data_IF_866050677466
#
_entry.id   IF_866050677466
#
_cell.length_a   1.000
_cell.length_b   1.000
_cell.length_c   1.000
_cell.angle_alpha   90.00
_cell.angle_beta   90.00
_cell.angle_gamma   90.00
#
_symmetry.space_group_name_H-M   'P 1'
#
loop_
_entity.id
_entity.type
_entity.pdbx_description
1 polymer ?
#
# COMPACT_ATOMS: atom_id res chain seq x y z
N UNK A 1 -14.61 3.45 -16.02
CA UNK A 1 -13.76 3.03 -14.97
C UNK A 1 -12.66 4.30 -15.69
N UNK A 2 -12.38 5.53 -14.57
CA UNK A 2 -11.21 6.15 -15.04
C UNK A 2 -9.91 5.91 -14.29
N UNK A 3 -8.99 5.00 -14.87
CA UNK A 3 -8.22 4.01 -14.82
C UNK A 3 -6.97 5.05 -14.82
N UNK A 4 -6.08 5.60 -13.14
CA UNK A 4 -5.32 6.14 -12.83
C UNK A 4 -3.88 5.40 -12.58
N UNK A 5 -3.10 6.00 -13.78
CA UNK A 5 -1.80 5.16 -13.74
C UNK A 5 -0.61 6.11 -12.86
N UNK A 6 0.05 5.50 -11.93
CA UNK A 6 1.24 5.73 -10.94
C UNK A 6 2.55 5.63 -12.04
N UNK A 7 3.04 6.85 -12.09
CA UNK A 7 4.34 6.85 -12.74
C UNK A 7 5.45 6.97 -11.99
N UNK A 8 6.68 6.34 -12.25
CA UNK A 8 8.15 7.06 -11.81
C UNK A 8 8.10 8.99 -11.50
N UNK A 9 9.16 8.67 -11.14
CA UNK A 9 9.82 10.50 -11.26
C UNK A 9 10.22 10.74 -13.00
N UNK A 10 10.26 9.45 -13.68
CA UNK A 10 10.87 9.53 -14.97
C UNK A 10 9.76 9.30 -15.88
N UNK A 11 8.48 9.25 -15.65
CA UNK A 11 7.46 9.38 -16.71
C UNK A 11 7.08 7.78 -16.48
N UNK A 12 7.76 6.77 -15.66
CA UNK A 12 7.70 4.96 -16.48
C UNK A 12 6.28 4.45 -15.37
N UNK A 13 5.50 4.22 -16.21
CA UNK A 13 3.82 3.56 -15.24
C UNK A 13 4.63 2.25 -14.45
N UNK A 14 4.64 2.80 -13.37
CA UNK A 14 4.70 1.80 -12.47
C UNK A 14 3.73 0.94 -11.73
N UNK A 15 2.66 1.46 -12.13
CA UNK A 15 1.36 1.01 -11.27
C UNK A 15 -0.15 1.40 -11.76
N UNK A 16 -1.28 1.02 -11.23
CA UNK A 16 -2.52 1.62 -11.67
C UNK A 16 -3.23 2.17 -10.16
N UNK A 17 -3.99 3.12 -9.81
CA UNK A 17 -4.52 3.14 -8.58
C UNK A 17 -5.74 2.44 -9.43
N UNK A 18 -6.54 1.59 -8.11
CA UNK A 18 -7.96 1.24 -8.21
C UNK A 18 -8.53 1.89 -7.03
N UNK A 19 -9.62 2.41 -6.97
CA UNK A 19 -10.43 2.76 -6.02
C UNK A 19 -10.79 1.68 -5.15
N UNK A 20 -10.86 1.74 -3.38
CA UNK A 20 -10.64 0.30 -3.10
C UNK A 20 -12.61 -0.60 -3.27
N UNK A 21 -13.12 0.63 -3.28
CA UNK A 21 -14.74 -0.05 -3.64
C UNK A 21 -14.77 -0.61 -4.72
N UNK A 22 -14.02 -0.35 -5.96
CA UNK A 22 -13.79 -1.01 -7.27
C UNK A 22 -13.04 -2.38 -6.91
N UNK A 23 -12.07 -1.99 -6.78
CA UNK A 23 -11.05 -3.31 -5.78
C UNK A 23 -11.73 -4.30 -5.20
N UNK A 24 -12.54 -3.99 -4.44
CA UNK A 24 -13.64 -5.41 -3.95
C UNK A 24 -14.44 -6.13 -4.93
N UNK A 25 -15.00 -5.36 -5.59
CA UNK A 25 -16.00 -5.77 -6.69
C UNK A 25 -15.64 -6.64 -7.61
N UNK A 26 -13.76 -6.24 -8.41
CA UNK A 26 -13.17 -6.99 -9.12
C UNK A 26 -12.51 -8.18 -8.44
N UNK A 27 -12.57 -8.01 -7.19
CA UNK A 27 -11.83 -9.34 -6.09
C UNK A 27 -13.25 -10.69 -6.11
N UNK A 28 -13.93 -10.22 -6.05
CA UNK A 28 -15.58 -10.72 -6.22
C UNK A 28 -15.79 -11.35 -7.64
N UNK A 29 -15.59 -10.66 -8.45
CA UNK A 29 -15.65 -10.98 -10.68
C UNK A 29 -14.98 -12.08 -10.79
N UNK A 30 -13.59 -11.44 -10.22
CA UNK A 30 -12.61 -12.74 -10.83
C UNK A 30 -12.03 -13.52 -9.81
N UNK A 31 -12.56 -13.57 -8.65
CA UNK A 31 -12.36 -14.79 -7.14
C UNK A 31 -10.76 -14.77 -6.93
N UNK A 32 -10.10 -13.47 -7.41
CA UNK A 32 -8.82 -12.63 -7.01
C UNK A 32 -8.81 -12.87 -5.18
N UNK A 33 -7.93 -14.03 -4.60
CA UNK A 33 -7.83 -14.34 -3.66
C UNK A 33 -6.39 -13.47 -2.89
N UNK A 34 -6.79 -12.74 -1.94
CA UNK A 34 -5.41 -11.96 -1.74
C UNK A 34 -4.16 -13.15 -0.67
N UNK A 35 -3.70 -13.49 -1.33
CA UNK A 35 -2.90 -14.10 -0.34
C UNK A 35 -2.44 -13.42 0.82
N UNK A 36 -1.73 -14.19 1.70
CA UNK A 36 -1.24 -13.28 3.34
C UNK A 36 -0.64 -12.58 2.51
N UNK A 37 -0.17 -11.37 2.98
CA UNK A 37 0.93 -10.54 3.05
C UNK A 37 2.02 -10.93 3.55
N UNK A 38 3.09 -11.10 2.33
CA UNK A 38 4.20 -11.33 2.58
C UNK A 38 4.90 -10.87 4.13
N UNK A 39 5.92 -11.92 4.74
CA UNK A 39 6.24 -11.26 6.47
C UNK A 39 6.87 -10.23 6.67
N UNK A 40 7.25 -9.54 5.65
CA UNK A 40 6.73 -7.74 5.55
C UNK A 40 6.35 -7.00 6.28
N UNK A 41 5.52 -7.26 6.20
CA UNK A 41 4.56 -6.92 7.40
C UNK A 41 5.04 -6.37 8.61
N UNK A 42 5.70 -7.12 9.23
CA UNK A 42 6.12 -7.12 10.38
C UNK A 42 7.43 -6.36 10.43
N UNK A 43 8.51 -6.41 9.15
CA UNK A 43 9.70 -6.27 8.99
C UNK A 43 9.46 -4.46 8.61
N UNK A 44 8.59 -4.30 7.78
CA UNK A 44 8.05 -2.53 7.32
C UNK A 44 7.23 -2.22 8.84
N UNK A 45 6.52 -2.79 10.17
CA UNK A 45 6.30 -2.25 11.12
C UNK A 45 7.33 -1.53 11.79
N UNK A 46 8.55 -2.61 12.41
CA UNK A 46 9.37 -2.86 12.54
C UNK A 46 10.54 -1.01 12.15
N UNK A 47 10.93 -1.47 10.68
CA UNK A 47 11.38 -0.05 10.32
C UNK A 47 10.62 0.99 10.07
N UNK A 48 9.38 1.05 9.95
CA UNK A 48 8.31 2.37 10.43
C UNK A 48 8.46 2.56 11.74
N UNK A 49 8.86 2.18 12.53
CA UNK A 49 8.87 2.23 14.45
C UNK A 49 10.63 2.92 14.34
N UNK A 50 11.08 2.40 13.81
CA UNK A 50 12.81 2.58 14.25
C UNK A 50 12.83 4.36 13.08
N UNK A 51 12.46 4.24 12.12
CA UNK A 51 12.39 5.68 11.18
C UNK A 51 11.84 6.48 12.02
N UNK A 52 10.72 6.06 12.34
CA UNK A 52 9.88 7.66 13.27
C UNK A 52 10.21 8.05 15.07
N UNK A 53 10.95 6.99 15.73
CA UNK A 53 11.89 7.03 16.61
C UNK A 53 12.81 8.00 16.55
N UNK A 54 13.65 7.53 15.16
CA UNK A 54 14.86 8.56 14.92
C UNK A 54 14.45 9.59 14.41
N UNK A 55 13.28 9.99 13.79
CA UNK A 55 12.42 11.51 13.33
C UNK A 55 12.48 12.30 14.59
N UNK A 56 12.40 11.51 16.39
CA UNK A 56 11.70 12.57 17.36
C UNK A 56 9.92 12.49 17.13
N UNK A 57 9.34 12.06 16.42
CA UNK A 57 8.02 11.63 15.98
C UNK A 57 7.58 10.25 17.19
N UNK A 58 7.93 10.53 17.77
CA UNK A 58 7.03 9.32 19.00
C UNK A 58 5.52 10.17 18.91
N UNK A 59 4.47 8.95 18.70
CA UNK A 59 2.80 8.94 18.97
C UNK A 59 2.60 9.74 19.81
N UNK A 60 2.70 10.96 19.15
CA UNK A 60 1.52 12.10 20.10
C UNK A 60 0.25 11.95 20.15
N UNK A 61 -0.21 10.37 20.88
CA UNK A 61 -1.64 10.60 21.19
C UNK A 61 -1.69 10.23 22.42
N UNK A 62 -2.47 11.28 23.22
CA UNK A 62 -3.20 11.57 24.28
C UNK A 62 -4.04 12.63 24.26
#
# INVERSE_FOLDING_TARGET
MDIKYLSDPKGVVTGVFIPLAEWERLKQQYGIVEGAPAESGAQLQKGLGEALKKAGLNEAGS
#
